data_IF_495569132267
#
_entry.id   IF_495569132267
#
_cell.length_a   1.000
_cell.length_b   1.000
_cell.length_c   1.000
_cell.angle_alpha   90.00
_cell.angle_beta   90.00
_cell.angle_gamma   90.00
#
_symmetry.space_group_name_H-M   'P 1'
#
loop_
_entity.id
_entity.type
_entity.pdbx_description
1 polymer ?
#
# COMPACT_ATOMS: atom_id res chain seq x y z
N UNK A 1 21.38 -3.10 -11.49
CA UNK A 1 20.30 -2.63 -11.62
C UNK A 1 19.07 -3.33 -11.44
N UNK A 2 18.67 -4.06 -12.12
CA UNK A 2 17.62 -5.56 -12.08
C UNK A 2 17.69 -5.24 -10.70
N UNK A 3 18.15 -5.99 -9.79
CA UNK A 3 17.54 -6.00 -8.13
C UNK A 3 16.79 -4.62 -7.45
N UNK A 4 17.16 -3.19 -8.14
CA UNK A 4 16.66 -1.90 -7.63
C UNK A 4 15.05 -1.60 -8.40
N UNK A 5 15.46 -2.35 -9.43
CA UNK A 5 14.14 -1.73 -10.13
C UNK A 5 12.84 -3.05 -10.06
N UNK A 6 13.42 -4.50 -9.87
CA UNK A 6 12.44 -5.36 -9.49
C UNK A 6 13.32 -6.50 -8.08
N UNK A 7 12.95 -5.90 -7.08
CA UNK A 7 13.53 -6.66 -5.66
C UNK A 7 12.81 -7.60 -5.40
N UNK A 8 13.38 -8.73 -5.02
CA UNK A 8 12.64 -9.83 -4.32
C UNK A 8 11.71 -9.52 -3.96
N UNK A 9 10.43 -10.49 -3.32
CA UNK A 9 9.24 -10.34 -2.33
C UNK A 9 9.98 -11.15 -1.11
N UNK A 10 9.93 -9.90 -0.20
CA UNK A 10 9.85 -10.13 1.26
C UNK A 10 8.93 -10.67 1.93
N UNK A 11 9.08 -12.02 2.71
CA UNK A 11 8.45 -12.74 2.79
C UNK A 11 8.72 -13.07 4.63
N UNK A 12 7.73 -12.81 5.60
CA UNK A 12 8.27 -13.08 6.54
C UNK A 12 6.84 -13.58 7.57
N UNK A 13 7.19 -14.76 8.33
CA UNK A 13 6.78 -15.88 8.97
C UNK A 13 6.64 -17.02 7.97
N UNK A 14 6.04 -17.93 8.62
CA UNK A 14 5.47 -18.83 8.01
C UNK A 14 4.09 -19.42 8.31
N UNK A 15 3.10 -19.31 9.10
CA UNK A 15 2.10 -19.00 9.26
C UNK A 15 1.39 -19.41 7.78
N UNK A 16 0.49 -20.40 8.25
CA UNK A 16 -1.03 -20.80 7.56
C UNK A 16 -1.71 -20.20 6.62
N UNK A 17 -2.02 -18.43 7.49
CA UNK A 17 -2.81 -17.77 6.77
C UNK A 17 -1.82 -17.05 6.11
N UNK A 18 -1.93 -16.53 5.01
CA UNK A 18 -1.14 -15.47 4.06
C UNK A 18 -1.53 -14.35 4.00
N UNK A 19 -0.90 -13.06 4.08
CA UNK A 19 -1.54 -12.08 3.97
C UNK A 19 -0.37 -11.33 2.62
N UNK A 20 -1.23 -10.65 1.74
CA UNK A 20 0.17 -9.67 0.42
C UNK A 20 -0.03 -8.43 1.13
N UNK A 21 0.72 -7.73 1.16
CA UNK A 21 0.99 -6.14 1.09
C UNK A 21 1.33 -6.04 -0.06
N UNK A 22 0.16 -4.63 -1.01
CA UNK A 22 0.51 -4.61 -2.13
C UNK A 22 0.83 -2.87 -2.03
N UNK A 23 1.64 -2.55 -2.88
CA UNK A 23 1.64 -0.98 -2.73
C UNK A 23 3.03 -0.41 -3.32
N UNK A 24 3.40 0.24 -3.19
CA UNK A 24 4.91 1.32 -3.74
C UNK A 24 5.54 1.50 -2.52
N UNK A 25 6.50 2.47 -2.70
CA UNK A 25 7.72 2.72 -2.04
C UNK A 25 7.01 2.90 -0.37
N UNK A 26 6.13 3.41 -0.03
CA UNK A 26 5.87 3.34 1.70
C UNK A 26 5.64 1.46 2.03
N UNK A 27 5.04 1.03 1.03
CA UNK A 27 4.94 -0.71 1.34
C UNK A 27 6.00 -1.18 1.26
N UNK A 28 6.93 -1.12 0.15
CA UNK A 28 8.65 -1.57 -0.36
C UNK A 28 9.27 -1.21 1.39
N UNK A 29 9.45 -0.13 1.86
CA UNK A 29 10.36 0.02 2.85
C UNK A 29 11.01 0.66 2.39
N UNK A 30 11.07 1.94 1.62
CA UNK A 30 12.23 2.29 0.87
C UNK A 30 12.94 3.99 1.62
N UNK A 31 14.06 3.87 1.72
CA UNK A 31 14.71 4.69 2.88
C UNK A 31 15.02 4.39 4.48
N UNK A 32 14.61 3.04 4.16
CA UNK A 32 14.69 2.23 5.60
C UNK A 32 16.35 1.63 6.52
N UNK A 33 17.41 1.89 6.78
CA UNK A 33 18.67 1.14 7.00
C UNK A 33 18.31 -0.20 6.84
N UNK A 34 17.19 -0.96 7.53
CA UNK A 34 16.95 -2.23 7.84
C UNK A 34 15.41 -2.20 7.22
N UNK A 35 15.08 -2.78 5.87
CA UNK A 35 13.67 -2.71 5.44
C UNK A 35 13.12 -4.03 6.15
N UNK A 36 14.03 -5.04 6.28
CA UNK A 36 13.58 -6.63 6.77
C UNK A 36 13.08 -6.42 8.00
N UNK A 37 13.31 -5.91 8.90
CA UNK A 37 12.69 -5.36 10.05
C UNK A 37 11.56 -4.20 10.27
N UNK A 38 11.76 -3.24 9.88
CA UNK A 38 10.77 -1.81 9.69
C UNK A 38 10.07 -0.94 8.77
N UNK A 39 10.10 -1.94 7.80
CA UNK A 39 9.02 -1.92 6.87
C UNK A 39 8.19 -2.37 7.68
N UNK A 40 6.57 -1.38 7.07
CA UNK A 40 5.41 -1.83 8.03
C UNK A 40 5.04 -3.38 7.56
N UNK A 41 5.26 -3.95 6.89
CA UNK A 41 4.62 -5.60 6.52
C UNK A 41 5.30 -6.64 7.07
N UNK A 42 6.65 -5.99 7.96
CA UNK A 42 7.05 -6.93 8.69
C UNK A 42 6.87 -6.65 9.85
N UNK A 43 6.35 -5.04 10.43
CA UNK A 43 6.13 -5.00 11.73
C UNK A 43 5.19 -5.67 11.87
N UNK A 44 3.83 -5.62 10.69
CA UNK A 44 2.76 -6.27 11.12
C UNK A 44 2.95 -7.55 11.08
N UNK A 45 3.93 -8.69 10.31
CA UNK A 45 4.24 -9.94 10.39
C UNK A 45 3.97 -10.01 12.07
N UNK A 46 5.27 -9.50 12.72
CA UNK A 46 5.16 -9.75 14.27
C UNK A 46 4.35 -9.52 14.84
N UNK A 47 3.54 -8.76 14.62
CA UNK A 47 2.67 -7.96 15.71
C UNK A 47 1.33 -9.42 15.70
N UNK A 48 0.90 -9.70 14.11
CA UNK A 48 0.10 -10.70 14.12
C UNK A 48 0.84 -12.77 14.63
N UNK A 49 2.12 -12.51 14.64
CA UNK A 49 2.11 -13.75 15.02
C UNK A 49 2.26 -14.77 14.52
N UNK A 50 2.76 -15.92 15.02
CA UNK A 50 3.54 -17.37 14.21
C UNK A 50 2.12 -18.01 13.48
N UNK A 51 1.14 -17.77 13.63
CA UNK A 51 -0.24 -18.28 12.89
C UNK A 51 -0.22 -18.10 11.20
N UNK A 52 0.24 -16.76 11.22
CA UNK A 52 0.38 -15.33 9.76
C UNK A 52 2.05 -15.84 9.04
N UNK A 53 1.80 -15.54 7.70
CA UNK A 53 2.97 -15.17 7.01
C UNK A 53 2.18 -14.20 5.75
N UNK A 54 3.59 -12.89 5.80
CA UNK A 54 2.99 -11.75 5.45
C UNK A 54 3.81 -11.63 4.66
N UNK A 55 3.57 -11.19 3.05
CA UNK A 55 4.79 -10.73 2.26
C UNK A 55 4.76 -9.72 1.19
N UNK A 56 5.54 -8.88 1.27
CA UNK A 56 5.66 -7.79 0.98
C UNK A 56 6.10 -7.62 -0.51
N UNK A 57 4.86 -6.99 -1.29
CA UNK A 57 4.58 -6.87 -2.92
C UNK A 57 4.98 -5.17 -3.40
N UNK A 58 5.41 -4.90 -2.12
CA UNK A 58 5.77 -3.16 -2.48
C UNK A 58 6.97 -3.06 -3.43
N UNK A 59 6.68 -2.26 -4.16
CA UNK A 59 7.59 -1.87 -5.28
C UNK A 59 7.84 0.07 -5.47
N UNK A 60 9.05 0.53 -5.39
CA UNK A 60 9.11 1.74 -5.57
C UNK A 60 8.52 3.03 -6.80
N UNK A 61 7.97 3.84 -6.30
CA UNK A 61 8.10 4.81 -7.57
C UNK A 61 6.58 4.48 -8.61
N UNK A 62 5.42 3.48 -8.03
CA UNK A 62 4.69 2.36 -8.89
C UNK A 62 3.68 3.51 -8.66
N UNK A 63 2.74 3.66 -9.43
CA UNK A 63 1.29 4.36 -9.59
C UNK A 63 0.20 3.23 -9.99
N UNK A 64 -1.19 3.47 -9.79
CA UNK A 64 -1.72 2.96 -10.01
C UNK A 64 -2.85 3.02 -11.39
N UNK A 65 -2.17 3.89 -11.87
CA UNK A 65 -2.70 4.47 -13.25
C UNK A 65 -2.13 4.44 -14.54
N UNK A 66 -2.79 3.19 -15.36
CA UNK A 66 -1.54 2.70 -16.61
C UNK A 66 -1.08 3.54 -17.71
N UNK A 67 -1.77 4.57 -17.61
CA UNK A 67 -1.05 5.86 -18.18
C UNK A 67 0.31 6.78 -17.68
N UNK A 68 0.36 6.25 -15.97
CA UNK A 68 1.62 6.75 -15.64
C UNK A 68 2.58 6.20 -15.97
N UNK A 69 4.44 6.34 -15.24
CA UNK A 69 5.17 5.96 -16.10
C UNK A 69 5.92 4.48 -15.99
N UNK A 70 5.25 4.54 -14.73
CA UNK A 70 5.61 2.77 -13.64
C UNK A 70 4.70 2.27 -13.47
N UNK A 71 3.26 2.03 -14.34
CA UNK A 71 2.17 1.26 -13.37
C UNK A 71 2.33 -0.03 -12.40
N UNK A 72 2.22 -0.24 -11.57
CA UNK A 72 2.25 -1.01 -10.50
C UNK A 72 2.00 -2.55 -11.14
N UNK A 73 0.63 -2.29 -11.79
CA UNK A 73 -0.11 -3.61 -12.43
C UNK A 73 0.33 -4.52 -13.87
N UNK A 74 1.93 -3.19 -14.35
CA UNK A 74 2.77 -4.12 -15.22
C UNK A 74 3.54 -4.39 -14.63
N UNK A 75 3.78 -4.84 -13.45
CA UNK A 75 4.77 -5.28 -13.08
C UNK A 75 5.04 -6.81 -12.59
N UNK A 76 5.66 -7.42 -12.22
CA UNK A 76 5.96 -8.56 -11.77
C UNK A 76 5.56 -8.65 -10.19
N UNK A 77 5.73 -7.75 -9.66
CA UNK A 77 5.03 -8.18 -8.22
C UNK A 77 3.63 -7.95 -8.15
N UNK A 78 3.36 -7.23 -8.96
CA UNK A 78 1.84 -7.64 -8.90
C UNK A 78 1.11 -8.79 -9.17
N UNK A 79 1.51 -9.27 -10.69
CA UNK A 79 1.46 -10.29 -10.71
C UNK A 79 1.65 -11.65 -9.82
N UNK A 80 2.95 -11.45 -9.21
CA UNK A 80 3.03 -12.41 -7.98
C UNK A 80 1.84 -12.47 -6.94
N UNK A 81 1.92 -11.27 -6.40
CA UNK A 81 0.83 -10.90 -6.01
C UNK A 81 -0.89 -11.33 -5.77
N UNK A 82 -1.19 -11.48 -6.95
CA UNK A 82 -2.59 -12.01 -8.08
C UNK A 82 -2.28 -13.46 -7.70
N UNK A 83 -1.01 -14.10 -7.73
CA UNK A 83 -0.60 -15.87 -7.72
C UNK A 83 -0.89 -16.07 -6.48
N UNK A 84 -0.65 -15.36 -5.40
CA UNK A 84 -0.10 -15.77 -4.12
C UNK A 84 -1.03 -16.64 -3.23
N UNK A 85 -2.37 -16.71 -3.64
CA UNK A 85 -3.12 -17.29 -2.83
C UNK A 85 -3.42 -16.56 -1.48
N UNK A 86 -3.45 -15.58 -1.25
CA UNK A 86 -3.29 -14.93 -0.07
C UNK A 86 -4.95 -15.40 0.27
N UNK A 87 -4.90 -14.98 1.56
CA UNK A 87 -6.28 -14.99 2.61
C UNK A 87 -6.55 -13.50 3.27
N UNK A 88 -5.76 -12.48 2.82
CA UNK A 88 -5.89 -11.40 3.28
C UNK A 88 -5.05 -10.58 2.39
N UNK A 89 -4.96 -9.75 1.69
CA UNK A 89 -4.80 -8.65 0.93
C UNK A 89 -5.15 -6.91 1.56
N UNK A 90 -3.88 -6.50 1.86
CA UNK A 90 -3.72 -5.17 1.90
C UNK A 90 -3.13 -4.00 1.25
N UNK A 91 -4.16 -3.40 0.19
CA UNK A 91 -3.90 -2.33 -0.83
C UNK A 91 -3.50 -1.13 -0.59
N UNK A 92 -2.06 -0.28 -0.61
CA UNK A 92 -2.02 0.49 -0.08
C UNK A 92 -1.31 1.56 -1.40
N UNK A 93 -2.33 1.82 -2.54
CA UNK A 93 -1.59 2.87 -3.85
C UNK A 93 -2.31 3.95 -4.27
N UNK A 94 -1.54 4.91 -4.68
CA UNK A 94 -2.35 6.27 -5.09
C UNK A 94 -1.44 7.27 -4.77
N UNK A 95 -0.65 7.24 -3.48
CA UNK A 95 0.36 8.40 -3.44
C UNK A 95 1.06 8.87 -4.62
N UNK A 96 2.08 8.29 -5.50
CA UNK A 96 2.46 8.53 -7.13
C UNK A 96 1.41 9.02 -8.11
N UNK A 97 0.19 8.66 -7.91
CA UNK A 97 -0.73 9.47 -8.68
C UNK A 97 -0.97 10.67 -8.72
N UNK A 98 -0.95 11.30 -7.78
CA UNK A 98 -1.10 12.50 -7.26
C UNK A 98 -0.39 13.39 -8.13
N UNK A 99 1.01 13.19 -8.43
CA UNK A 99 1.69 13.71 -9.71
C UNK A 99 1.11 14.43 -10.43
N UNK A 100 1.01 15.71 -10.55
CA UNK A 100 0.06 16.37 -11.61
C UNK A 100 -0.03 16.09 -13.20
N UNK A 101 1.56 15.36 -13.95
CA UNK A 101 1.13 14.84 -15.40
C UNK A 101 0.34 13.70 -14.95
N UNK A 102 0.17 13.00 -14.19
CA UNK A 102 -0.13 11.74 -14.02
C UNK A 102 -2.10 11.48 -13.60
N UNK A 103 -2.37 12.40 -12.75
CA UNK A 103 -3.29 12.74 -12.38
C UNK A 103 -4.81 12.76 -13.25
N UNK A 104 -5.54 11.47 -12.98
CA UNK A 104 -6.41 11.19 -14.18
C UNK A 104 -7.90 11.35 -12.93
N UNK A 105 -8.88 11.62 -12.29
CA UNK A 105 -9.99 11.36 -11.79
C UNK A 105 -10.73 10.01 -11.86
N UNK A 106 -11.10 10.21 -13.79
CA UNK A 106 -12.17 9.33 -13.74
C UNK A 106 -11.32 7.78 -14.00
N UNK A 107 -10.29 8.22 -14.48
CA UNK A 107 -9.28 6.89 -14.60
C UNK A 107 -8.77 6.40 -13.54
N UNK A 108 -8.25 7.33 -12.59
CA UNK A 108 -8.00 6.33 -11.36
C UNK A 108 -8.84 5.45 -10.77
N UNK A 109 -10.73 6.32 -10.99
CA UNK A 109 -11.86 5.65 -10.15
C UNK A 109 -11.76 4.54 -10.72
N UNK A 110 -12.16 4.35 -11.92
CA UNK A 110 -12.05 3.42 -12.69
C UNK A 110 -11.24 2.41 -12.58
N UNK A 111 -9.53 2.15 -12.59
CA UNK A 111 -8.49 1.72 -12.49
C UNK A 111 -8.88 0.91 -11.22
N UNK A 112 -9.04 1.65 -10.13
CA UNK A 112 -8.81 1.53 -8.99
C UNK A 112 -9.98 0.28 -8.68
N UNK A 113 -11.20 0.22 -8.89
CA UNK A 113 -12.48 -0.31 -8.90
C UNK A 113 -12.03 -1.61 -9.82
N UNK A 114 -11.29 -1.68 -10.71
CA UNK A 114 -11.10 -2.77 -11.68
C UNK A 114 -10.26 -3.61 -10.40
N UNK A 115 -9.13 -2.82 -10.19
CA UNK A 115 -7.98 -3.37 -8.91
C UNK A 115 -8.41 -3.82 -7.66
N UNK A 116 -9.43 -3.76 -7.51
CA UNK A 116 -10.35 -3.88 -5.89
C UNK A 116 -10.75 -5.55 -6.58
N UNK A 117 -11.81 -5.07 -7.52
CA UNK A 117 -12.37 -6.34 -8.12
C UNK A 117 -11.49 -7.67 -8.46
N UNK A 118 -10.19 -7.33 -8.76
CA UNK A 118 -9.33 -8.42 -9.53
C UNK A 118 -9.06 -9.02 -8.41
N UNK A 119 -8.21 -8.27 -6.93
CA UNK A 119 -8.66 -9.15 -5.37
C UNK A 119 -9.29 -9.78 -5.00
N UNK A 120 -10.76 -9.29 -4.99
CA UNK A 120 -12.06 -10.05 -4.67
C UNK A 120 -12.29 -11.29 -5.53
N UNK A 121 -11.95 -11.06 -6.68
CA UNK A 121 -11.97 -12.70 -7.35
C UNK A 121 -11.18 -13.49 -7.24
N UNK A 122 -10.30 -13.64 -6.66
CA UNK A 122 -9.14 -14.59 -6.18
C UNK A 122 -9.54 -15.76 -5.74
N UNK A 123 -9.02 -16.99 -6.35
CA UNK A 123 -9.54 -18.30 -6.35
C UNK A 123 -9.45 -18.27 -4.26
N UNK A 124 -8.63 -17.90 -3.45
CA UNK A 124 -8.60 -18.21 -2.38
C UNK A 124 -9.60 -17.00 -1.72
N UNK A 125 -10.36 -16.72 -1.79
CA UNK A 125 -11.57 -15.94 -1.73
C UNK A 125 -11.12 -14.67 -0.30
N UNK A 126 -9.79 -13.80 -0.76
CA UNK A 126 -9.12 -13.19 0.30
C UNK A 126 -10.09 -12.37 0.65
N UNK A 127 -9.79 -12.05 1.85
CA UNK A 127 -10.18 -10.38 2.63
C UNK A 127 -9.55 -9.22 1.92
N UNK A 128 -9.97 -8.20 2.05
CA UNK A 128 -9.31 -7.35 0.95
C UNK A 128 -9.60 -5.98 1.68
N UNK A 129 -8.86 -5.70 1.84
CA UNK A 129 -8.52 -4.21 2.81
C UNK A 129 -8.00 -2.85 1.84
N UNK A 130 -8.96 -1.85 1.85
CA UNK A 130 -8.43 -0.64 0.73
C UNK A 130 -7.72 0.03 1.81
N UNK A 131 -6.77 0.57 1.77
CA UNK A 131 -5.79 1.70 2.48
C UNK A 131 -5.77 2.97 1.66
N UNK A 132 -6.21 4.05 2.68
CA UNK A 132 -5.62 5.70 1.88
C UNK A 132 -4.06 6.09 2.17
N UNK A 133 -3.78 6.40 1.22
CA UNK A 133 -2.14 6.80 1.58
C UNK A 133 -2.02 7.56 2.45
N UNK A 134 -1.09 7.45 3.23
CA UNK A 134 -0.39 8.92 4.28
C UNK A 134 -0.40 10.14 4.18
N UNK A 135 -0.35 10.74 4.90
CA UNK A 135 0.13 12.18 4.66
C UNK A 135 0.87 12.73 3.85
N UNK A 136 1.30 13.86 3.07
CA UNK A 136 2.66 13.99 1.96
C UNK A 136 2.71 15.24 3.11
N UNK A 137 4.03 15.48 3.49
CA UNK A 137 4.21 16.56 4.05
C UNK A 137 5.14 17.59 2.93
N UNK A 138 5.62 17.18 2.03
CA UNK A 138 6.14 18.01 0.82
C UNK A 138 5.78 17.74 -0.33
N UNK A 139 6.08 18.17 -1.74
CA UNK A 139 5.98 18.19 -2.95
C UNK A 139 7.70 17.99 -3.13
N UNK A 140 8.26 17.36 -3.10
CA UNK A 140 10.02 16.91 -3.07
C UNK A 140 10.32 16.13 -4.52
N UNK A 141 8.84 15.25 -4.47
CA UNK A 141 9.08 14.22 -5.61
C UNK A 141 8.02 13.96 -6.15
N UNK A 142 7.31 15.45 -6.26
CA UNK A 142 6.36 16.14 -7.35
C UNK A 142 5.09 15.56 -6.60
N UNK A 143 4.89 14.57 -5.62
CA UNK A 143 3.52 14.65 -5.05
C UNK A 143 2.85 15.41 -4.71
N UNK A 144 0.72 15.55 -5.00
CA UNK A 144 0.27 16.57 -4.73
C UNK A 144 -0.42 16.18 -3.12
N UNK A 145 0.14 16.33 -2.12
CA UNK A 145 -0.89 15.88 -0.89
C UNK A 145 -2.75 16.45 -1.04
N UNK A 146 -2.44 18.00 -2.05
CA UNK A 146 -3.68 18.16 -2.06
C UNK A 146 -4.82 16.92 -2.83
N UNK A 147 -4.36 16.50 -3.61
CA UNK A 147 -5.14 15.35 -4.63
C UNK A 147 -5.42 13.73 -3.86
N UNK A 148 -4.02 13.83 -1.85
CA UNK A 148 -4.60 12.47 -1.27
C UNK A 148 -5.90 12.99 -0.62
N UNK A 149 -5.67 14.59 -0.23
CA UNK A 149 -6.95 15.11 0.51
C UNK A 149 -8.10 14.78 0.36
N UNK A 150 -7.77 15.61 -0.85
CA UNK A 150 -9.62 16.13 -1.53
C UNK A 150 -10.34 15.06 -2.41
N UNK A 151 -9.44 13.94 -3.21
CA UNK A 151 -9.34 13.40 -4.07
C UNK A 151 -9.38 11.54 -3.41
N UNK A 152 -8.64 11.57 -3.04
CA UNK A 152 -7.67 10.18 -2.32
C UNK A 152 -9.38 9.67 -1.31
N UNK A 153 -9.17 10.49 -0.33
CA UNK A 153 -9.84 10.37 1.07
C UNK A 153 -11.29 10.22 0.93
N UNK A 154 -12.15 10.36 -0.06
CA UNK A 154 -13.00 10.18 -0.67
C UNK A 154 -13.54 9.47 -1.61
N UNK A 155 -12.93 9.35 -2.60
CA UNK A 155 -12.64 7.87 -3.77
C UNK A 155 -12.79 6.61 -3.47
N UNK A 156 -11.51 6.55 -2.18
CA UNK A 156 -11.12 4.63 -1.71
C UNK A 156 -12.45 5.01 -0.65
N UNK A 157 -12.98 5.80 0.22
CA UNK A 157 -14.11 5.16 1.10
C UNK A 157 -14.86 5.06 -0.06
N UNK A 158 -15.40 5.36 -0.49
CA UNK A 158 -16.76 5.23 -1.82
C UNK A 158 -16.31 4.33 -2.26
N UNK A 159 -16.05 3.55 -3.08
CA UNK A 159 -15.37 2.32 -3.86
C UNK A 159 -15.33 0.96 -2.86
N UNK A 160 -14.93 1.69 -1.41
CA UNK A 160 -14.79 0.36 -0.59
C UNK A 160 -16.48 0.18 -0.05
N UNK A 161 -16.97 1.67 0.11
CA UNK A 161 -18.74 1.26 0.52
C UNK A 161 -19.40 0.43 -0.86
N UNK A 162 -19.26 0.80 -2.30
CA UNK A 162 -20.00 0.24 -3.38
C UNK A 162 -19.28 -1.44 -3.60
N UNK A 163 -18.29 -1.75 -2.95
CA UNK A 163 -17.91 -2.93 -2.97
C UNK A 163 -18.26 -3.85 -1.93
N UNK A 164 -18.53 -2.80 -0.74
CA UNK A 164 -18.56 -3.87 0.54
C UNK A 164 -17.18 -4.23 1.32
N UNK A 165 -15.86 -3.56 0.96
CA UNK A 165 -14.55 -3.58 1.10
C UNK A 165 -14.40 -2.51 2.38
N UNK A 166 -13.42 -3.15 3.41
CA UNK A 166 -13.06 -2.21 4.75
C UNK A 166 -12.14 -1.09 3.90
N UNK A 167 -11.91 -0.34 4.91
CA UNK A 167 -11.27 1.31 4.33
C UNK A 167 -10.12 1.44 5.52
N UNK A 168 -8.89 1.25 5.34
CA UNK A 168 -8.20 1.76 6.38
C UNK A 168 -7.64 3.38 6.22
N UNK A 169 -8.11 4.51 7.29
CA UNK A 169 -7.43 5.76 6.74
C UNK A 169 -6.03 5.85 7.22
N UNK A 170 -5.23 5.70 6.94
CA UNK A 170 -3.83 5.81 7.45
C UNK A 170 -3.37 8.02 7.04
N UNK A 171 -4.37 8.39 5.86
CA UNK A 171 -3.85 9.93 6.06
C UNK A 171 -4.56 10.52 7.35
N UNK A 172 -5.82 10.00 7.83
CA UNK A 172 -5.55 10.71 9.22
C UNK A 172 -4.61 10.40 10.66
N UNK A 173 -4.42 9.59 10.29
CA UNK A 173 -2.73 9.10 11.59
C UNK A 173 -2.29 10.04 11.42
N UNK A 174 -1.35 9.90 10.36
CA UNK A 174 0.02 10.87 10.06
C UNK A 174 -0.12 12.47 9.37
N UNK A 175 -1.07 13.09 9.67
CA UNK A 175 -1.59 14.21 8.85
C UNK A 175 -0.79 15.30 10.17
N UNK A 176 0.13 15.65 9.91
CA UNK A 176 0.93 17.27 10.46
C UNK A 176 2.12 16.30 11.26
N UNK A 177 2.20 14.80 11.56
CA UNK A 177 3.44 14.69 11.99
C UNK A 177 4.78 14.11 11.32
N UNK A 178 5.46 15.73 11.33
CA UNK A 178 6.82 15.30 10.68
C UNK A 178 7.81 14.53 10.96
N UNK A 179 7.39 13.95 12.13
CA UNK A 179 8.55 12.84 13.04
C UNK A 179 8.47 11.81 12.37
N UNK A 180 7.49 11.83 11.82
CA UNK A 180 6.96 10.43 10.73
C UNK A 180 7.93 10.12 9.40
N UNK A 181 8.56 11.20 8.82
CA UNK A 181 9.28 11.20 7.60
C UNK A 181 10.64 11.33 7.97
N UNK A 182 11.03 11.04 6.71
CA UNK A 182 12.97 10.87 6.47
C UNK A 182 13.35 12.00 5.77
N UNK A 183 12.13 12.42 4.66
CA UNK A 183 12.43 12.68 3.46
C UNK A 183 11.22 13.70 2.86
N UNK A 184 10.70 13.53 3.91
CA UNK A 184 8.86 14.74 2.96
C UNK A 184 8.28 13.66 2.52
N UNK A 185 8.77 12.21 2.45
CA UNK A 185 7.29 11.48 1.86
C UNK A 185 7.97 10.21 2.85
N UNK A 186 8.67 9.47 2.35
CA UNK A 186 8.88 8.14 3.29
C UNK A 186 8.84 8.21 4.83
N UNK A 187 8.66 7.43 5.18
CA UNK A 187 8.69 6.94 6.44
C UNK A 187 9.62 6.67 7.55
N UNK A 188 9.84 7.13 8.17
CA UNK A 188 11.35 6.82 9.12
C UNK A 188 10.61 5.19 9.93
N UNK A 189 11.44 4.01 10.83
CA UNK A 189 10.79 3.12 11.49
C UNK A 189 9.56 3.60 12.18
N UNK A 190 9.66 4.69 13.08
CA UNK A 190 8.49 4.98 13.79
C UNK A 190 7.15 5.57 12.84
N UNK A 191 6.87 6.30 11.85
CA UNK A 191 6.24 6.29 11.20
C UNK A 191 5.58 4.60 10.30
N UNK A 192 6.33 3.97 10.13
CA UNK A 192 5.98 2.28 10.07
C UNK A 192 5.50 1.66 11.01
N UNK A 193 5.93 1.87 12.30
CA UNK A 193 4.90 1.47 13.05
C UNK A 193 3.66 1.85 13.29
N UNK A 194 3.53 3.02 13.50
CA UNK A 194 2.33 3.64 13.44
C UNK A 194 1.02 3.59 12.39
N UNK A 195 1.81 3.21 11.25
CA UNK A 195 0.87 2.34 10.11
C UNK A 195 0.50 1.06 10.60
N UNK A 196 1.39 0.62 10.44
CA UNK A 196 1.64 -1.30 11.04
C UNK A 196 0.40 -1.22 12.41
N UNK A 197 0.99 -0.38 13.38
CA UNK A 197 -0.52 -0.29 14.08
C UNK A 197 -2.04 -0.60 13.91
N UNK A 198 -2.07 0.43 12.91
CA UNK A 198 -3.40 1.20 12.62
C UNK A 198 -4.06 0.13 11.85
N UNK A 199 -2.86 -0.45 10.83
CA UNK A 199 -3.66 -2.13 9.98
C UNK A 199 -4.12 -2.46 11.02
N UNK A 200 -2.98 -3.35 11.65
CA UNK A 200 -3.30 -4.44 12.43
C UNK A 200 -4.52 -3.91 13.42
N UNK A 201 -5.00 -3.43 14.18
CA UNK A 201 -6.16 -2.95 14.63
C UNK A 201 -7.54 -3.48 13.75
N UNK A 202 -7.25 -2.92 12.48
CA UNK A 202 -8.46 -3.47 11.46
C UNK A 202 -8.68 -4.79 10.99
N UNK A 203 -7.59 -5.85 11.69
CA UNK A 203 -7.25 -6.84 10.94
C UNK A 203 -8.00 -7.48 12.33
N UNK A 204 -7.82 -7.40 13.50
CA UNK A 204 -8.10 -7.96 15.08
C UNK A 204 -9.79 -7.92 14.88
N UNK A 205 -10.89 -8.14 14.15
CA UNK A 205 -12.38 -8.02 13.82
C UNK A 205 -13.19 -8.19 12.98
#
# INVERSE_FOLDING_TARGET
>A
VSDIMYPEVLTVGSGAVKVATVGDSLTYGYGLENREKDAYPCILAEKLGHHYQVSNYGLSGRSLQSTADFPYFKEKNAQLSLESEADIVIIMIGSNDSRGPYWNRERFIREYREMAEQYMALPSQADVYLVIPPYVPTSRFGLNNQIIEDELQKIIPAIGNELGLPVINLYTVTEGHLEYYSDGLHLTPLGNQVIAEEIYQHLRH
#
